data_IF_179125845113
#
_entry.id   IF_179125845113
#
_cell.length_a   1.000
_cell.length_b   1.000
_cell.length_c   1.000
_cell.angle_alpha   90.00
_cell.angle_beta   90.00
_cell.angle_gamma   90.00
#
_symmetry.space_group_name_H-M   'P 1'
#
loop_
_entity.id
_entity.type
_entity.pdbx_description
1 polymer ?
#
# COMPACT_ATOMS: atom_id res chain seq x y z
N UNK A 1 -29.48 -6.52 -12.99
CA UNK A 1 -28.75 -5.36 -14.09
C UNK A 1 -27.66 -4.69 -13.11
N UNK A 2 -26.25 -4.35 -13.45
CA UNK A 2 -25.62 -3.82 -12.54
C UNK A 2 -24.32 -4.36 -12.12
N UNK A 3 -23.64 -5.57 -13.54
CA UNK A 3 -22.20 -5.45 -13.55
C UNK A 3 -21.40 -4.49 -14.17
N UNK A 4 -21.66 -3.29 -14.04
CA UNK A 4 -20.43 -2.30 -14.78
C UNK A 4 -20.00 -1.07 -14.19
N UNK A 5 -19.77 -1.17 -12.91
CA UNK A 5 -19.04 0.24 -12.06
C UNK A 5 -17.82 -0.13 -11.28
N UNK A 6 -17.63 -1.50 -11.19
CA UNK A 6 -16.39 -1.78 -10.12
C UNK A 6 -15.22 -2.06 -10.90
N UNK A 7 -15.10 -2.23 -12.28
CA UNK A 7 -13.94 -2.66 -12.88
C UNK A 7 -13.18 -1.14 -13.81
N UNK A 8 -13.88 -0.29 -13.46
CA UNK A 8 -13.07 1.30 -13.45
C UNK A 8 -12.44 1.85 -12.63
N UNK A 9 -12.98 1.63 -10.85
CA UNK A 9 -12.16 1.95 -9.95
C UNK A 9 -10.58 1.09 -10.00
N UNK A 10 -10.89 -0.16 -10.90
CA UNK A 10 -9.26 -0.74 -10.00
C UNK A 10 -7.88 -0.06 -10.94
N UNK A 11 -8.21 1.33 -11.33
CA UNK A 11 -6.94 1.84 -11.75
C UNK A 11 -6.95 3.42 -10.84
N UNK A 12 -7.49 2.78 -9.91
CA UNK A 12 -7.61 4.26 -8.79
C UNK A 12 -6.92 4.22 -7.60
N UNK A 13 -7.18 2.65 -7.11
CA UNK A 13 -6.03 1.87 -6.03
C UNK A 13 -4.59 2.02 -5.73
N UNK A 14 -4.12 2.28 -7.32
CA UNK A 14 -2.37 2.37 -7.33
C UNK A 14 -1.10 3.85 -6.79
N UNK A 15 -2.32 4.77 -5.53
CA UNK A 15 -1.29 5.60 -4.65
C UNK A 15 -0.24 4.46 -4.17
N UNK A 16 0.83 4.54 -5.28
CA UNK A 16 1.82 3.80 -4.67
C UNK A 16 2.89 5.21 -4.12
N UNK A 17 2.37 5.21 -2.92
CA UNK A 17 3.40 6.28 -2.40
C UNK A 17 4.26 5.09 -1.44
N UNK A 18 5.90 5.28 -1.74
CA UNK A 18 6.79 3.96 -2.17
C UNK A 18 8.10 5.20 -1.03
N UNK A 19 8.04 4.48 0.22
CA UNK A 19 8.97 5.08 1.17
C UNK A 19 10.67 4.31 1.10
N UNK A 20 11.13 4.21 0.36
CA UNK A 20 12.51 3.75 -0.51
C UNK A 20 13.82 4.43 0.41
N UNK A 21 13.30 4.87 1.28
CA UNK A 21 14.84 6.28 2.14
C UNK A 21 15.60 5.10 2.75
N UNK A 22 16.88 5.45 3.09
CA UNK A 22 18.05 4.53 4.00
C UNK A 22 17.85 4.09 5.27
N UNK A 23 18.25 3.12 5.52
CA UNK A 23 18.63 2.71 6.56
C UNK A 23 18.76 3.44 7.38
N UNK A 24 18.08 4.07 9.06
CA UNK A 24 18.67 5.01 9.88
C UNK A 24 18.06 6.38 9.51
N UNK A 25 17.51 6.63 8.54
CA UNK A 25 17.25 8.20 8.15
C UNK A 25 16.10 8.26 9.16
N UNK A 26 15.11 7.54 9.83
CA UNK A 26 14.16 7.83 10.49
C UNK A 26 12.71 7.91 9.70
N UNK A 27 12.61 7.20 8.69
CA UNK A 27 11.65 6.82 7.84
C UNK A 27 10.75 5.90 9.08
N UNK A 28 10.91 5.42 9.91
CA UNK A 28 9.55 4.89 10.61
C UNK A 28 8.85 6.37 11.09
N UNK A 29 9.72 7.10 11.96
CA UNK A 29 8.88 8.63 12.39
C UNK A 29 8.14 8.51 11.36
N UNK A 30 8.24 9.15 9.98
CA UNK A 30 7.96 10.03 8.97
C UNK A 30 6.34 8.65 8.76
N UNK A 31 6.32 7.60 8.73
CA UNK A 31 5.81 6.43 8.74
C UNK A 31 4.71 6.50 9.88
N UNK A 32 4.97 6.85 10.77
CA UNK A 32 4.12 6.98 12.67
C UNK A 32 3.46 8.36 12.18
N UNK A 33 4.15 9.62 12.03
CA UNK A 33 3.19 10.50 11.47
C UNK A 33 2.50 10.77 10.40
N UNK A 34 2.38 9.95 9.18
CA UNK A 34 1.92 9.96 7.92
C UNK A 34 0.57 9.13 8.70
N UNK A 35 0.52 8.51 9.67
CA UNK A 35 -0.27 7.57 9.97
C UNK A 35 -1.65 8.35 10.87
N UNK A 36 -1.39 9.28 11.35
CA UNK A 36 -2.06 10.25 12.11
C UNK A 36 -3.01 10.88 11.16
N UNK A 37 -2.81 10.99 9.72
CA UNK A 37 -3.54 11.51 9.30
C UNK A 37 -5.24 10.48 8.46
N UNK A 38 -6.19 11.19 9.02
CA UNK A 38 -7.57 10.13 8.60
C UNK A 38 -7.62 9.73 7.47
N UNK A 39 -7.54 10.36 6.58
CA UNK A 39 -7.19 10.00 4.64
C UNK A 39 -5.94 9.46 4.12
N UNK A 40 -5.11 9.13 5.22
CA UNK A 40 -3.69 7.85 4.34
C UNK A 40 -4.11 6.92 5.49
N UNK A 41 -4.03 5.39 4.28
CA UNK A 41 -4.09 4.19 4.96
C UNK A 41 -2.32 3.69 4.85
N UNK A 42 -1.33 3.75 6.11
CA UNK A 42 -0.14 3.23 5.92
C UNK A 42 -0.89 1.46 6.04
N UNK A 43 0.43 0.65 5.32
CA UNK A 43 0.87 -0.72 5.74
C UNK A 43 1.41 -0.76 6.99
N UNK A 44 0.91 -1.20 7.72
CA UNK A 44 1.58 -1.30 9.20
C UNK A 44 3.15 -1.99 9.61
N UNK A 45 3.52 -2.94 8.48
CA UNK A 45 4.66 -3.10 8.28
C UNK A 45 5.72 -2.87 6.96
N UNK A 46 6.71 -3.11 7.11
CA UNK A 46 7.53 -3.40 5.72
C UNK A 46 7.53 -4.20 4.78
N UNK A 47 6.43 -4.56 4.05
CA UNK A 47 6.38 -6.05 2.92
C UNK A 47 7.75 -6.64 2.46
N UNK A 48 9.00 -5.69 2.43
CA UNK A 48 9.90 -6.31 2.02
C UNK A 48 9.82 -6.83 0.22
N UNK A 49 8.88 -6.26 -0.07
CA UNK A 49 8.35 -7.09 -1.40
C UNK A 49 9.77 -7.05 -2.75
N UNK A 50 10.75 -5.70 -2.55
CA UNK A 50 11.54 -5.90 -3.24
C UNK A 50 12.77 -6.03 -2.66
N UNK A 51 13.07 -6.31 -1.60
CA UNK A 51 14.43 -6.82 -0.81
C UNK A 51 14.29 -8.42 -0.44
N UNK A 52 12.89 -8.65 -0.45
CA UNK A 52 13.18 -10.38 0.26
C UNK A 52 12.61 -10.74 -1.61
N UNK A 53 13.74 -11.49 -2.15
CA UNK A 53 13.53 -12.43 -3.34
C UNK A 53 12.09 -13.96 -2.86
N UNK A 54 11.45 -14.45 -1.71
CA UNK A 54 10.75 -14.96 -1.57
C UNK A 54 9.68 -14.59 -1.59
N UNK A 55 9.05 -13.16 -1.24
CA UNK A 55 8.28 -11.70 -1.70
C UNK A 55 8.05 -11.56 -2.65
N UNK A 56 8.75 -11.06 -3.66
CA UNK A 56 9.07 -10.88 -5.06
C UNK A 56 8.32 -12.27 -5.76
N UNK A 57 8.80 -13.12 -5.39
CA UNK A 57 8.51 -14.32 -6.65
C UNK A 57 7.19 -14.80 -6.36
N UNK A 58 6.50 -14.14 -5.30
CA UNK A 58 5.03 -14.35 -5.14
C UNK A 58 4.13 -13.66 -6.03
N UNK A 59 4.55 -12.43 -6.43
CA UNK A 59 4.03 -11.93 -7.49
C UNK A 59 3.23 -10.49 -6.55
N UNK A 60 2.61 -9.79 -7.47
CA UNK A 60 2.46 -8.12 -7.54
C UNK A 60 0.62 -8.27 -6.36
N UNK A 61 0.01 -9.73 -6.77
CA UNK A 61 -1.18 -9.97 -6.32
C UNK A 61 -1.03 -10.46 -4.62
N UNK A 62 -0.40 -10.99 -4.27
CA UNK A 62 0.46 -10.97 -3.01
C UNK A 62 0.82 -9.78 -2.37
N UNK A 63 1.36 -8.74 -3.18
CA UNK A 63 1.72 -7.84 -2.55
C UNK A 63 0.63 -6.80 -2.05
N UNK A 64 -0.61 -6.65 -3.59
CA UNK A 64 -1.70 -6.10 -3.00
C UNK A 64 -2.58 -6.39 -1.83
N UNK A 65 -2.59 -7.68 -1.71
CA UNK A 65 -3.48 -8.28 -0.26
C UNK A 65 -2.46 -7.82 0.88
N UNK A 66 -1.38 -7.75 0.45
CA UNK A 66 -0.58 -6.70 2.07
C UNK A 66 -1.39 -5.46 2.22
N UNK A 67 -1.62 -4.49 1.16
CA UNK A 67 -1.59 -3.30 1.13
C UNK A 67 -3.57 -3.46 1.98
N UNK A 68 -3.64 -2.09 3.26
CA UNK A 68 -4.45 -1.52 3.30
C UNK A 68 -6.11 -1.34 2.41
N UNK A 69 -7.20 -1.35 2.45
CA UNK A 69 -8.17 -1.57 1.33
C UNK A 69 -8.12 0.15 1.63
N UNK A 70 -8.45 1.18 0.74
CA UNK A 70 -8.65 2.57 0.44
C UNK A 70 -10.34 2.29 0.39
N UNK A 71 -10.73 2.85 1.95
CA UNK A 71 -12.28 2.84 1.51
C UNK A 71 -12.61 3.81 0.95
N UNK A 72 -13.74 3.43 -0.23
CA UNK A 72 -14.64 4.25 -0.52
C UNK A 72 -15.29 5.09 0.71
N UNK A 73 -15.33 6.61 0.29
CA UNK A 73 -15.16 7.33 1.35
C UNK A 73 -17.42 6.91 1.05
N UNK A 74 -18.07 6.91 2.45
CA UNK A 74 -19.82 6.82 2.28
C UNK A 74 -19.97 8.21 2.09
#
# INVERSE_FOLDING_TARGET
MGKNTCQHLLTLIYQIFLIIGVRKGGTRALLDALALHPKIKIARHEVHFFDKEKNFRRGLDWYSKQMPKACPDD
#
